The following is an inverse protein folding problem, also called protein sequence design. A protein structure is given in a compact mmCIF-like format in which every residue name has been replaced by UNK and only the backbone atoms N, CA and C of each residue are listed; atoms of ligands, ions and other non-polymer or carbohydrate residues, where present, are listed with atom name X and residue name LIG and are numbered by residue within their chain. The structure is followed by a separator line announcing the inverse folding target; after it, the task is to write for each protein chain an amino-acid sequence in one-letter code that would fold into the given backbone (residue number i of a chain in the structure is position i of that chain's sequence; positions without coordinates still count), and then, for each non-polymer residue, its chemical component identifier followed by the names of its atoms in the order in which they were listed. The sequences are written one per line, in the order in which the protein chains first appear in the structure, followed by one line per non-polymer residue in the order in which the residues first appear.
data_IF_010273508895
#
_entry.id   IF_010273508895
#
_cell.length_a   1.000
_cell.length_b   1.000
_cell.length_c   1.000
_cell.angle_alpha   90.00
_cell.angle_beta   90.00
_cell.angle_gamma   90.00
#
_symmetry.space_group_name_H-M   'P 1'
#
loop_
_entity.id
_entity.type
_entity.pdbx_description
1 polymer ?
#
# COMPACT_ATOMS: atom_id res chain seq x y z
N UNK A 1 28.94 -5.97 -9.10
CA UNK A 1 27.78 -6.19 -8.24
C UNK A 1 26.88 -7.02 -8.57
N UNK A 2 26.05 -7.48 -7.80
CA UNK A 2 24.80 -8.95 -7.85
C UNK A 2 23.93 -8.13 -7.75
N UNK A 3 22.81 -8.36 -8.77
CA UNK A 3 21.42 -7.53 -8.62
C UNK A 3 20.27 -9.07 -8.41
N UNK A 4 19.17 -8.88 -7.74
CA UNK A 4 18.10 -9.16 -7.33
C UNK A 4 17.17 -8.93 -6.93
N UNK A 5 15.97 -9.24 -7.49
CA UNK A 5 14.52 -9.32 -6.93
C UNK A 5 14.68 -9.82 -5.78
N UNK A 6 13.92 -8.59 -4.59
CA UNK A 6 13.36 -9.14 -3.47
C UNK A 6 11.97 -8.98 -3.18
N UNK A 7 11.13 -10.14 -3.04
CA UNK A 7 9.93 -9.75 -2.91
C UNK A 7 9.50 -8.81 -1.37
N UNK A 8 8.78 -8.40 -0.94
CA UNK A 8 8.24 -7.45 0.08
C UNK A 8 6.73 -7.80 0.47
N UNK A 9 6.52 -8.80 0.90
CA UNK A 9 4.90 -9.04 1.62
C UNK A 9 4.42 -7.96 2.31
N UNK A 10 2.92 -7.73 2.30
CA UNK A 10 2.22 -7.45 4.12
C UNK A 10 2.32 -8.54 4.49
N UNK A 11 2.22 -8.23 5.84
CA UNK A 11 1.75 -9.11 7.12
C UNK A 11 0.70 -8.20 7.09
N UNK A 12 -0.51 -9.22 7.57
CA UNK A 12 -2.11 -9.50 7.74
C UNK A 12 -2.08 -8.87 9.08
N UNK A 13 -2.80 -7.33 9.40
CA UNK A 13 -2.84 -6.94 10.60
C UNK A 13 -4.16 -7.20 11.21
N UNK A 14 -3.96 -7.20 12.60
CA UNK A 14 -4.86 -7.95 13.20
C UNK A 14 -6.56 -7.43 13.11
N UNK A 15 -6.50 -6.52 12.94
CA UNK A 15 -8.22 -5.95 12.06
C UNK A 15 -8.48 -6.26 11.17
N UNK A 16 -8.10 -7.05 10.44
CA UNK A 16 -8.53 -7.67 9.09
C UNK A 16 -9.61 -7.84 9.01
N UNK A 17 -10.52 -7.41 8.19
CA UNK A 17 -12.42 -7.78 8.16
C UNK A 17 -12.74 -7.53 6.74
N UNK A 18 -14.21 -8.03 6.66
CA UNK A 18 -14.62 -7.71 5.56
C UNK A 18 -15.79 -6.30 5.72
N UNK A 19 -15.40 -5.16 5.04
CA UNK A 19 -16.10 -4.17 5.36
C UNK A 19 -16.86 -3.68 3.81
N UNK A 20 -16.29 -4.00 2.68
CA UNK A 20 -16.77 -3.36 1.95
C UNK A 20 -16.60 -2.41 1.20
N UNK A 21 -15.24 -1.79 1.49
CA UNK A 21 -14.94 -0.62 1.51
C UNK A 21 -14.30 0.28 0.22
N UNK A 22 -13.96 -0.67 -1.00
CA UNK A 22 -13.58 -0.82 -2.20
C UNK A 22 -14.50 -0.22 -3.02
N UNK A 23 -14.77 0.42 -3.33
CA UNK A 23 -15.87 0.73 -5.04
C UNK A 23 -15.52 0.35 -5.95
N UNK A 24 -15.85 -0.41 -7.24
CA UNK A 24 -15.18 -1.09 -7.92
C UNK A 24 -14.47 -2.25 -7.87
N UNK A 25 -14.20 -2.68 -6.68
CA UNK A 25 -13.46 -3.77 -6.09
C UNK A 25 -14.70 -4.90 -5.69
N UNK A 26 -15.14 -5.77 -6.52
CA UNK A 26 -16.33 -6.72 -6.87
C UNK A 26 -16.05 -7.98 -5.35
N UNK A 27 -14.81 -8.31 -5.46
CA UNK A 27 -14.53 -8.94 -4.34
C UNK A 27 -14.73 -8.42 -2.80
N UNK A 28 -14.32 -7.23 -2.54
CA UNK A 28 -14.60 -6.21 -1.71
C UNK A 28 -16.51 -6.12 -1.16
N UNK A 29 -16.93 -6.06 -2.51
CA UNK A 29 -18.34 -6.08 -2.33
C UNK A 29 -18.76 -7.18 -2.09
N UNK A 30 -18.66 -8.16 -2.80
CA UNK A 30 -19.70 -9.50 -2.20
C UNK A 30 -19.47 -10.09 -1.23
N UNK A 31 -18.20 -10.00 -0.08
CA UNK A 31 -17.81 -10.09 1.27
C UNK A 31 -18.00 -9.48 2.35
N UNK A 32 -18.56 -8.51 1.79
CA UNK A 32 -19.13 -7.46 2.99
C UNK A 32 -19.95 -8.02 3.95
N UNK A 33 -19.24 -7.90 5.32
CA UNK A 33 -20.59 -7.90 6.54
C UNK A 33 -19.78 -9.63 6.88
N UNK A 34 -19.01 -10.51 5.97
CA UNK A 34 -19.11 -11.87 6.35
C UNK A 34 -17.86 -11.44 7.91
N UNK A 35 -18.16 -12.72 8.32
CA UNK A 35 -16.80 -13.12 9.64
C UNK A 35 -15.46 -12.97 8.88
N UNK A 36 -14.66 -12.44 9.10
CA UNK A 36 -13.23 -12.84 9.26
C UNK A 36 -12.23 -13.43 10.07
N UNK A 37 -11.15 -13.91 9.70
CA UNK A 37 -9.70 -15.18 10.37
C UNK A 37 -9.00 -14.01 10.35
N UNK A 38 -8.56 -13.28 11.36
CA UNK A 38 -7.44 -12.14 11.08
C UNK A 38 -6.12 -13.63 11.12
N UNK A 39 -5.92 -13.79 12.29
CA UNK A 39 -4.73 -14.98 13.08
C UNK A 39 -4.67 -15.82 11.09
N UNK A 40 -5.49 -16.43 10.68
CA UNK A 40 -5.63 -17.56 9.88
C UNK A 40 -5.07 -16.72 8.44
N UNK A 41 -5.54 -15.41 8.44
CA UNK A 41 -5.27 -14.94 7.01
C UNK A 41 -3.58 -14.40 7.38
N UNK A 42 -3.20 -14.27 8.40
CA UNK A 42 -1.89 -13.80 8.95
C UNK A 42 -0.99 -15.14 8.41
N UNK A 43 -1.63 -16.45 9.13
CA UNK A 43 -0.66 -17.40 8.89
C UNK A 43 -0.55 -18.24 7.33
N UNK A 44 -1.44 -18.27 6.60
CA UNK A 44 -2.21 -17.99 5.10
C UNK A 44 -0.52 -16.82 4.56
N UNK A 45 -0.81 -16.27 4.58
CA UNK A 45 0.32 -15.02 4.36
C UNK A 45 2.16 -15.44 4.81
N UNK A 46 1.97 -15.83 5.63
CA UNK A 46 3.66 -16.34 6.48
C UNK A 46 3.84 -17.52 5.44
N UNK A 47 2.83 -18.63 5.51
CA UNK A 47 3.11 -20.03 4.76
C UNK A 47 3.42 -19.59 3.29
N UNK A 48 2.75 -18.74 2.65
CA UNK A 48 3.47 -18.16 1.04
C UNK A 48 4.62 -17.59 1.41
N UNK A 49 4.94 -16.89 2.10
CA UNK A 49 6.18 -16.32 2.26
C UNK A 49 7.11 -17.35 2.31
N UNK A 50 6.72 -18.12 3.34
CA UNK A 50 7.91 -19.05 3.51
C UNK A 50 8.44 -20.69 2.52
N UNK A 51 7.28 -20.33 1.31
CA UNK A 51 7.23 -21.37 0.16
C UNK A 51 7.56 -20.53 -0.77
N UNK A 52 7.86 -19.32 -0.91
CA UNK A 52 8.48 -18.40 -2.10
C UNK A 52 10.15 -18.34 -1.53
N UNK A 53 10.34 -18.06 -0.06
CA UNK A 53 11.61 -18.64 0.24
C UNK A 53 12.14 -19.56 0.32
N UNK A 54 11.49 -21.34 -0.06
CA UNK A 54 11.67 -22.59 0.03
C UNK A 54 12.12 -22.94 -1.35
N UNK A 55 11.66 -22.02 -2.64
CA UNK A 55 12.03 -21.69 -4.23
C UNK A 55 13.25 -21.19 -4.30
N UNK A 56 14.29 -20.66 -3.20
CA UNK A 56 15.13 -19.43 -3.50
C UNK A 56 14.79 -18.91 -3.90
N UNK A 57 14.15 -18.09 -3.65
CA UNK A 57 13.29 -16.28 -3.94
C UNK A 57 13.58 -15.63 -2.39
N UNK A 58 14.29 -14.64 -2.48
CA UNK A 58 14.95 -14.01 -1.45
C UNK A 58 13.44 -12.78 -1.49
N UNK A 59 13.03 -13.26 0.18
CA UNK A 59 11.48 -12.59 1.18
C UNK A 59 12.09 -11.29 1.98
N UNK A 60 11.03 -10.13 2.43
CA UNK A 60 11.11 -9.80 3.10
C UNK A 60 9.77 -9.21 3.91
N UNK A 61 9.22 -8.59 4.58
CA UNK A 61 7.84 -7.77 4.41
C UNK A 61 7.84 -6.72 5.03
N UNK A 62 6.62 -6.51 4.73
CA UNK A 62 6.19 -4.44 5.81
C UNK A 62 4.95 -5.41 6.49
N UNK A 63 5.37 -4.90 7.90
CA UNK A 63 4.68 -4.96 8.87
C UNK A 63 3.08 -4.27 8.96
N UNK A 64 1.86 -4.81 9.52
CA UNK A 64 1.32 -4.12 9.71
C UNK A 64 0.88 -2.32 10.41
N UNK A 65 -0.07 -2.34 9.88
CA UNK A 65 0.17 -0.34 10.45
C UNK A 65 -1.06 -0.40 11.58
N UNK A 66 -0.86 0.59 12.30
CA UNK A 66 -1.56 0.82 13.26
C UNK A 66 -3.08 0.98 13.15
N UNK A 67 -4.07 0.24 13.59
CA UNK A 67 -5.35 -0.14 13.58
C UNK A 67 -6.02 -0.34 14.63
N UNK A 68 -6.89 0.60 15.24
CA UNK A 68 -7.57 1.07 14.66
C UNK A 68 -7.14 2.92 14.42
N UNK A 69 -6.66 3.62 12.66
CA UNK A 69 -6.04 4.74 12.79
C UNK A 69 -6.93 5.78 13.84
N UNK A 70 -6.23 5.76 15.01
CA UNK A 70 -7.00 6.96 15.71
C UNK A 70 -6.02 8.29 15.72
N UNK A 71 -5.25 8.36 14.71
CA UNK A 71 -4.91 9.69 14.68
C UNK A 71 -6.19 10.30 13.02
N UNK A 72 -6.85 9.49 12.72
CA UNK A 72 -7.45 9.54 11.81
C UNK A 72 -8.91 10.35 12.49
N UNK A 73 -9.66 9.20 13.37
CA UNK A 73 -10.65 9.67 14.46
C UNK A 73 -10.30 10.88 15.34
N UNK A 74 -9.52 11.55 15.75
CA UNK A 74 -9.29 12.77 16.28
C UNK A 74 -9.12 13.90 14.95
N UNK A 75 -8.57 13.73 14.11
CA UNK A 75 -8.34 14.62 12.95
C UNK A 75 -10.20 15.05 12.68
N UNK A 76 -10.84 13.74 12.85
CA UNK A 76 -12.51 14.09 12.93
C UNK A 76 -13.08 14.71 13.87
N UNK A 77 -12.53 15.24 14.68
CA UNK A 77 -13.27 15.77 15.83
C UNK A 77 -13.52 14.85 17.44
N UNK A 78 -12.92 13.24 16.81
CA UNK A 78 -13.20 12.43 18.12
C UNK A 78 -12.36 12.97 19.09
N UNK A 79 -12.66 13.13 20.48
CA UNK A 79 -11.53 13.58 21.55
C UNK A 79 -11.86 12.61 22.82
N UNK A 80 -10.77 13.05 23.85
CA UNK A 80 -11.03 11.69 24.87
C UNK A 80 -10.17 10.67 25.03
N UNK A 81 -9.86 9.80 25.83
CA UNK A 81 -9.11 8.89 25.56
C UNK A 81 -9.08 7.61 24.40
N UNK A 82 -8.16 7.04 24.20
CA UNK A 82 -8.29 6.06 22.70
C UNK A 82 -9.54 5.03 23.02
N UNK A 83 -9.73 4.85 23.93
CA UNK A 83 -11.03 3.49 24.31
C UNK A 83 -12.50 4.78 24.19
N UNK A 84 -12.65 5.86 24.32
CA UNK A 84 -13.70 7.08 24.98
C UNK A 84 -14.41 7.55 22.73
N UNK A 85 -12.81 7.49 22.46
CA UNK A 85 -12.56 7.81 20.76
C UNK A 85 -13.42 6.72 19.92
N UNK A 86 -12.68 5.08 20.70
CA UNK A 86 -13.43 4.14 19.90
C UNK A 86 -15.30 3.97 19.99
N UNK A 87 -15.66 3.95 21.14
CA UNK A 87 -16.60 4.31 21.80
C UNK A 87 -17.66 5.02 21.26
N UNK A 88 -17.18 6.24 21.63
CA UNK A 88 -18.25 7.29 20.42
C UNK A 88 -18.09 7.34 19.13
N UNK A 89 -16.85 6.76 17.94
CA UNK A 89 -16.73 6.43 16.60
C UNK A 89 -18.13 5.52 16.51
N UNK A 90 -18.28 4.44 17.34
CA UNK A 90 -19.47 3.12 17.01
C UNK A 90 -20.35 3.71 16.90
N UNK A 91 -20.69 4.80 17.34
CA UNK A 91 -22.00 5.53 16.38
C UNK A 91 -21.73 5.91 14.61
N UNK A 92 -20.74 6.00 13.98
CA UNK A 92 -20.45 5.53 12.86
C UNK A 92 -19.77 4.56 12.19
N UNK A 93 -20.49 3.49 12.32
CA UNK A 93 -19.63 2.29 11.75
C UNK A 93 -18.96 2.16 10.53
N UNK A 94 -19.61 2.72 9.56
CA UNK A 94 -18.62 3.21 8.64
C UNK A 94 -17.65 3.49 8.29
N UNK A 95 -17.99 4.81 8.94
CA UNK A 95 -16.19 5.63 9.46
C UNK A 95 -14.91 4.33 9.89
N UNK A 96 -15.69 4.05 11.25
CA UNK A 96 -14.83 2.88 11.96
C UNK A 96 -13.99 1.69 11.32
N UNK A 97 -15.16 1.40 10.15
CA UNK A 97 -14.78 0.59 9.79
C UNK A 97 -13.58 0.63 8.54
N UNK A 98 -13.45 2.28 7.79
CA UNK A 98 -12.59 2.49 7.47
C UNK A 98 -11.16 2.91 8.10
N UNK A 99 -11.09 2.95 9.13
CA UNK A 99 -10.16 3.13 10.06
C UNK A 99 -9.54 1.83 10.62
N UNK A 100 -10.24 0.53 10.58
CA UNK A 100 -9.67 -0.37 11.11
C UNK A 100 -9.34 -1.16 9.64
N UNK A 101 -9.42 -0.89 8.81
CA UNK A 101 -9.52 -1.69 8.09
C UNK A 101 -7.48 -2.23 7.40
N UNK A 102 -7.38 -3.70 7.45
CA UNK A 102 -5.96 -3.94 7.15
C UNK A 102 -5.71 -3.92 6.16
N UNK A 103 -5.89 -2.88 5.07
CA UNK A 103 -5.76 -2.85 3.73
C UNK A 103 -3.92 -2.54 3.55
N UNK A 104 -3.01 -2.08 4.01
CA UNK A 104 -1.43 -1.95 3.91
C UNK A 104 -1.14 -3.42 4.09
N UNK A 105 -1.72 -4.49 4.24
CA UNK A 105 -1.73 -5.85 3.65
C UNK A 105 -1.41 -5.85 2.22
N UNK A 106 -1.82 -5.27 1.21
CA UNK A 106 -1.82 -5.02 -0.37
C UNK A 106 -0.74 -4.49 -0.65
N UNK A 107 0.90 -4.78 -0.45
CA UNK A 107 1.83 -3.75 -0.62
C UNK A 107 2.18 -3.43 -2.12
N UNK A 108 1.49 -4.32 -2.99
CA UNK A 108 1.73 -3.87 -4.18
C UNK A 108 1.49 -2.12 -4.32
N UNK A 109 0.60 -2.01 -3.52
CA UNK A 109 0.05 -0.77 -3.34
C UNK A 109 0.94 0.36 -2.94
N UNK A 110 1.68 -0.59 -2.30
CA UNK A 110 2.41 0.61 -1.13
C UNK A 110 3.43 1.89 -1.80
N UNK A 111 3.74 1.79 -2.68
CA UNK A 111 4.76 2.63 -3.52
C UNK A 111 5.37 1.77 -4.79
N UNK A 112 5.56 2.97 -5.33
CA UNK A 112 6.51 2.43 -6.72
C UNK A 112 7.59 2.68 -6.69
N UNK A 113 9.23 1.87 -7.33
CA UNK A 113 10.20 1.42 -7.14
C UNK A 113 10.97 1.73 -8.47
N UNK A 114 11.76 2.13 -8.23
CA UNK A 114 12.97 2.26 -9.60
C UNK A 114 14.28 1.91 -9.04
N UNK A 115 15.00 1.02 -9.62
CA UNK A 115 16.09 0.29 -9.22
C UNK A 115 17.28 1.48 -9.34
N UNK A 116 18.77 1.27 -8.98
CA UNK A 116 19.41 2.06 -8.78
C UNK A 116 19.77 2.39 -10.62
N UNK A 117 20.08 0.54 -11.24
CA UNK A 117 20.11 0.37 -12.51
C UNK A 117 19.54 1.59 -13.53
N UNK A 118 18.31 1.99 -12.85
CA UNK A 118 17.43 2.88 -14.02
C UNK A 118 17.39 4.44 -13.82
N UNK A 119 18.24 4.86 -12.89
CA UNK A 119 18.05 6.15 -12.07
C UNK A 119 19.19 6.48 -12.29
N UNK A 120 18.71 7.99 -12.36
CA UNK A 120 20.28 9.56 -12.97
C UNK A 120 21.27 9.19 -11.49
N UNK A 121 21.06 9.11 -10.70
CA UNK A 121 21.67 9.33 -9.35
C UNK A 121 22.68 7.92 -9.14
N UNK A 122 21.84 6.66 -9.98
CA UNK A 122 22.20 5.14 -9.51
C UNK A 122 21.95 5.05 -7.86
N UNK A 123 20.58 5.53 -7.62
CA UNK A 123 19.89 4.64 -6.14
C UNK A 123 18.84 4.33 -6.44
N UNK A 124 18.06 3.73 -5.10
CA UNK A 124 16.94 3.07 -5.59
C UNK A 124 16.11 3.90 -4.95
N UNK A 125 15.40 4.51 -5.80
CA UNK A 125 14.20 5.26 -5.68
C UNK A 125 12.57 4.22 -5.38
N UNK A 126 12.23 5.13 -3.80
CA UNK A 126 10.77 4.45 -3.50
C UNK A 126 9.83 5.99 -3.31
N UNK A 127 8.66 6.03 -4.44
CA UNK A 127 7.75 6.51 -3.87
C UNK A 127 6.40 6.66 -3.48
N UNK A 128 6.30 6.18 -2.24
CA UNK A 128 5.00 5.41 -1.64
C UNK A 128 3.95 6.57 -2.37
N UNK A 129 2.92 5.60 -2.35
CA UNK A 129 1.64 6.21 -3.59
C UNK A 129 0.36 6.59 -2.38
N UNK A 130 -0.31 7.62 -2.74
CA UNK A 130 -1.61 7.98 -1.58
C UNK A 130 -2.35 7.56 -1.64
N UNK A 131 -2.83 6.57 -2.68
CA UNK A 131 -4.18 5.64 -2.29
C UNK A 131 -5.31 6.63 -2.25
N UNK A 132 -5.45 7.77 -3.04
CA UNK A 132 -6.28 9.10 -2.78
C UNK A 132 -7.84 8.50 -3.06
N UNK A 133 -8.20 7.46 -3.88
CA UNK A 133 -9.41 6.42 -4.48
C UNK A 133 -10.22 6.15 -3.13
N UNK A 134 -9.46 5.45 -2.27
CA UNK A 134 -10.14 5.11 -1.00
C UNK A 134 -9.91 5.67 0.17
N UNK A 135 -10.53 6.18 1.03
CA UNK A 135 -10.30 6.57 1.97
C UNK A 135 -9.62 5.69 3.31
N UNK A 136 -10.20 4.60 3.86
CA UNK A 136 -9.23 3.12 4.20
C UNK A 136 -8.16 3.43 3.63
N UNK A 137 -7.53 3.63 2.93
CA UNK A 137 -6.14 3.53 1.78
C UNK A 137 -5.22 4.66 1.62
N UNK A 138 -5.64 5.57 2.04
CA UNK A 138 -5.16 7.39 1.48
C UNK A 138 -4.73 7.15 3.03
N UNK A 139 -5.28 7.11 4.10
CA UNK A 139 -4.39 7.07 5.58
C UNK A 139 -3.31 6.55 5.57
N UNK A 140 -2.82 5.27 4.77
CA UNK A 140 -1.58 4.45 4.86
C UNK A 140 -0.14 5.15 4.28
N UNK A 141 -0.47 6.53 3.67
CA UNK A 141 0.84 7.03 3.04
C UNK A 141 1.94 7.00 3.75
N UNK A 142 1.43 8.21 4.74
CA UNK A 142 2.28 8.45 5.81
C UNK A 142 3.28 7.57 7.12
N UNK A 143 2.53 6.12 7.02
CA UNK A 143 3.14 5.29 7.63
C UNK A 143 4.26 4.61 6.74
N UNK A 144 3.51 4.10 5.63
CA UNK A 144 3.79 3.32 4.27
C UNK A 144 5.67 4.06 4.45
N UNK A 145 5.72 5.35 4.42
CA UNK A 145 6.75 6.23 3.87
C UNK A 145 7.60 5.94 5.31
N UNK A 146 7.53 6.14 6.22
CA UNK A 146 8.58 6.16 7.18
C UNK A 146 8.69 4.09 7.63
N UNK A 147 7.80 3.32 7.20
CA UNK A 147 8.53 1.99 7.25
C UNK A 147 8.96 1.37 6.44
N UNK A 148 9.51 2.43 4.82
CA UNK A 148 10.29 2.21 3.61
C UNK A 148 11.68 2.46 4.22
N UNK A 149 11.31 3.95 4.54
CA UNK A 149 12.69 4.37 4.98
C UNK A 149 13.48 3.77 6.03
N UNK A 150 12.94 3.29 7.43
CA UNK A 150 13.25 2.54 8.44
C UNK A 150 14.23 1.03 7.70
N UNK A 151 12.81 0.75 7.04
CA UNK A 151 13.74 -0.68 6.25
C UNK A 151 14.70 -0.49 5.56
N UNK A 152 14.99 0.59 4.30
CA UNK A 152 15.80 0.73 3.66
C UNK A 152 16.44 2.46 4.05
N UNK A 153 17.55 1.76 4.87
CA UNK A 153 17.91 3.56 5.61
C UNK A 153 19.05 3.94 5.08
N UNK A 154 20.16 3.69 3.91
CA UNK A 154 20.81 3.53 3.69
C UNK A 154 20.66 4.98 2.51
N UNK A 155 20.92 6.36 2.83
CA UNK A 155 20.61 7.34 2.16
C UNK A 155 21.46 7.07 0.65
N UNK A 156 23.42 6.42 0.69
CA UNK A 156 24.13 6.55 0.33
C UNK A 156 23.22 5.57 -1.41
N UNK A 157 22.54 4.64 -0.65
CA UNK A 157 21.44 3.69 -1.40
C UNK A 157 20.23 4.10 -2.33
N UNK A 158 19.68 4.20 -1.12
CA UNK A 158 18.18 5.02 -0.86
C UNK A 158 17.99 6.44 -1.16
N UNK A 159 16.87 6.75 -2.16
CA UNK A 159 15.99 7.63 -1.96
C UNK A 159 14.96 7.69 -1.91
N UNK A 160 14.06 8.37 -0.85
CA UNK A 160 13.08 7.81 -0.55
C UNK A 160 11.69 9.29 -0.51
N UNK A 161 10.83 9.50 -1.31
CA UNK A 161 10.16 10.60 -1.78
C UNK A 161 8.78 10.74 -0.82
N UNK A 162 8.26 11.90 -0.85
CA UNK A 162 6.76 12.23 -0.36
C UNK A 162 5.95 11.33 -1.28
N UNK A 163 4.57 11.21 -0.83
CA UNK A 163 3.13 10.95 -1.87
C UNK A 163 3.15 11.52 -2.53
N UNK A 164 2.57 11.64 -3.76
CA UNK A 164 1.85 12.75 -4.89
C UNK A 164 0.79 13.14 -3.56
N UNK A 165 0.76 14.62 -3.96
CA UNK A 165 -0.15 15.65 -3.56
C UNK A 165 -1.25 15.69 -3.95
N UNK A 166 -2.49 16.71 -4.11
CA UNK A 166 -3.50 16.62 -4.64
C UNK A 166 -4.98 15.70 -4.87
N UNK A 167 -4.74 14.76 -3.76
CA UNK A 167 -6.06 13.66 -3.40
C UNK A 167 -6.10 13.05 -4.79
N UNK A 168 -7.27 12.65 -5.61
CA UNK A 168 -7.66 12.08 -6.91
C UNK A 168 -7.22 12.79 -7.88
N UNK A 169 -7.15 14.38 -7.39
CA UNK A 169 -6.09 14.72 -8.96
C UNK A 169 -5.01 14.06 -9.97
N UNK A 170 -3.81 13.84 -8.61
CA UNK A 170 -2.93 12.70 -8.73
C UNK A 170 -2.97 11.29 -7.94
N UNK A 171 -4.28 10.59 -8.25
CA UNK A 171 -4.68 9.47 -7.83
C UNK A 171 -3.54 8.29 -8.16
N UNK A 172 -2.88 7.87 -7.56
CA UNK A 172 -1.39 6.49 -7.37
C UNK A 172 -2.11 5.63 -6.87
N UNK A 173 -1.94 4.38 -7.19
CA UNK A 173 -2.09 3.31 -6.50
C UNK A 173 -0.57 2.40 -6.90
N UNK A 174 0.24 3.19 -6.82
CA UNK A 174 1.80 2.29 -6.93
C UNK A 174 2.37 1.64 -8.01
N UNK A 175 3.09 0.29 -7.39
CA UNK A 175 3.62 -1.40 -8.32
C UNK A 175 2.38 -1.83 -8.60
N UNK A 176 1.21 -1.58 -8.06
CA UNK A 176 -0.08 -2.37 -8.80
C UNK A 176 -0.45 -1.66 -10.38
N UNK A 177 0.54 -0.90 -10.63
CA UNK A 177 0.07 -0.42 -11.89
C UNK A 177 1.68 0.01 -12.67
N UNK A 178 2.55 -0.50 -12.03
CA UNK A 178 3.87 -0.88 -12.61
C UNK A 178 4.60 -2.19 -13.37
N UNK A 179 5.26 -1.99 -13.34
CA UNK A 179 5.81 -3.37 -14.41
C UNK A 179 7.49 -2.57 -14.73
N UNK A 180 7.92 -3.99 -14.85
CA UNK A 180 9.43 -3.40 -15.13
C UNK A 180 10.32 -4.75 -16.34
N UNK A 181 10.81 -4.11 -17.39
CA UNK A 181 10.68 -4.92 -18.27
C UNK A 181 13.01 -4.98 -18.70
N UNK A 182 13.31 -6.00 -18.83
CA UNK A 182 14.69 -6.08 -18.46
C UNK A 182 15.55 -7.62 -18.92
N UNK A 183 16.50 -7.27 -19.32
CA UNK A 183 16.82 -8.92 -19.86
C UNK A 183 17.49 -9.56 -18.48
N UNK A 184 18.19 -8.73 -17.52
CA UNK A 184 18.20 -8.79 -16.00
C UNK A 184 18.02 -8.51 -15.38
N UNK A 185 18.08 -8.38 -13.94
CA UNK A 185 17.61 -7.68 -13.01
C UNK A 185 18.44 -6.45 -12.67
N UNK A 186 19.85 -6.48 -13.07
CA UNK A 186 20.85 -5.27 -13.13
C UNK A 186 21.13 -4.67 -14.36
N UNK A 187 20.66 -5.22 -15.75
CA UNK A 187 20.82 -4.21 -16.86
C UNK A 187 19.52 -3.08 -16.52
N UNK A 188 19.57 -1.97 -17.63
CA UNK A 188 19.02 -1.10 -17.57
C UNK A 188 17.38 -1.48 -18.08
N UNK A 189 16.39 -1.25 -17.75
CA UNK A 189 14.87 -1.84 -18.36
C UNK A 189 14.53 -0.69 -18.56
N UNK A 190 12.97 -1.54 -19.21
CA UNK A 190 12.02 0.07 -19.45
C UNK A 190 11.36 -0.29 -18.85
N UNK A 191 10.31 1.13 -18.03
CA UNK A 191 9.03 0.96 -16.65
C UNK A 191 7.72 0.94 -17.77
N UNK A 192 7.17 -0.13 -17.43
CA UNK A 192 5.57 0.09 -18.09
C UNK A 192 4.95 1.15 -16.63
N UNK A 193 4.03 1.79 -17.06
CA UNK A 193 3.00 2.63 -15.73
C UNK A 193 2.08 2.38 -16.85
N UNK A 194 0.97 1.59 -15.98
CA UNK A 194 -0.60 1.58 -16.74
C UNK A 194 -0.97 2.44 -15.92
N UNK A 195 -2.13 3.19 -16.70
CA UNK A 195 -3.27 4.44 -15.89
C UNK A 195 -4.61 3.92 -16.21
N UNK A 196 -5.74 4.78 -15.92
CA UNK A 196 -7.00 4.24 -16.69
C UNK A 196 -7.64 5.97 -16.64
N UNK A 197 -8.66 5.36 -17.72
CA UNK A 197 -9.31 6.38 -17.82
C UNK A 197 -10.20 6.41 -17.02
N UNK A 198 -11.51 6.94 -17.47
CA UNK A 198 -12.84 7.31 -16.26
C UNK A 198 -13.66 6.96 -16.77
N UNK A 199 -14.16 5.95 -16.45
CA UNK A 199 -15.33 5.09 -16.72
C UNK A 199 -17.02 5.24 -16.36
N UNK A 200 -18.05 5.25 -16.96
CA UNK A 200 -19.30 5.02 -16.52
C UNK A 200 -19.61 4.30 -15.54
N UNK A 201 -18.84 3.28 -15.33
CA UNK A 201 -19.38 2.40 -14.19
C UNK A 201 -18.44 2.27 -13.06
N UNK A 202 -17.00 2.70 -12.68
CA UNK A 202 -16.19 2.63 -11.86
C UNK A 202 -15.16 3.05 -12.30
N UNK A 203 -14.26 4.47 -11.27
CA UNK A 203 -13.70 5.63 -11.21
C UNK A 203 -12.21 4.96 -11.62
N UNK A 204 -11.32 5.50 -12.24
CA UNK A 204 -9.80 5.12 -12.60
C UNK A 204 -9.09 5.95 -11.08
N UNK A 205 -8.56 4.81 -10.76
CA UNK A 205 -8.12 5.28 -9.05
C UNK A 205 -6.25 5.38 -10.00
N UNK A 206 -5.54 4.72 -10.71
CA UNK A 206 -4.82 5.63 -11.15
C UNK A 206 -4.84 6.85 -12.39
N UNK A 207 -4.18 7.77 -12.39
CA UNK A 207 -4.46 9.19 -13.05
C UNK A 207 -2.89 9.13 -13.83
N UNK A 208 -2.92 8.98 -15.19
CA UNK A 208 -1.81 9.27 -15.65
C UNK A 208 -0.66 10.40 -15.62
N UNK A 209 -1.02 11.49 -14.88
CA UNK A 209 -0.07 12.76 -14.30
C UNK A 209 0.45 12.26 -12.97
N UNK A 210 -0.36 10.99 -11.85
CA UNK A 210 0.47 10.55 -11.27
C UNK A 210 2.11 9.77 -11.61
N UNK A 211 1.25 8.80 -12.86
CA UNK A 211 2.20 7.59 -13.50
C UNK A 211 3.59 8.71 -13.62
N UNK A 212 3.28 9.98 -14.47
CA UNK A 212 4.24 10.73 -14.84
C UNK A 212 4.57 11.84 -13.98
N UNK A 213 4.36 11.82 -12.98
CA UNK A 213 5.05 12.59 -11.69
C UNK A 213 6.07 11.28 -11.05
N UNK A 214 5.41 10.67 -10.61
CA UNK A 214 6.46 9.35 -10.42
C UNK A 214 7.87 8.91 -11.03
N UNK A 215 7.44 9.05 -12.29
CA UNK A 215 8.62 8.76 -13.02
C UNK A 215 9.29 9.99 -13.50
#
# INVERSE_FOLDING_TARGET
MTYREINFDGLIGPTHNYAGLSFGNLASARNKGAASSPRAAALQGIAKMRAVKALGLVQGFLPPQDRPHLKTLRALGFAGTDRQIIEKSAAHPELLANCYAASSMWTANAGTVAPSSDTADGKVHFTPANLAANFHRSIEAPTTARVLQHIFADERLFTHHAPLPGAMHFGDEGAANHGRLSPSHGDKGVHLFVYGLDGEKFPARQKQRASEAVA
#
